data_IF_707171200823
#
_entry.id   IF_707171200823
#
_cell.length_a   1.000
_cell.length_b   1.000
_cell.length_c   1.000
_cell.angle_alpha   90.00
_cell.angle_beta   90.00
_cell.angle_gamma   90.00
#
_symmetry.space_group_name_H-M   'P 1'
#
loop_
_entity.id
_entity.type
_entity.pdbx_description
1 polymer ?
#
# COMPACT_ATOMS: atom_id res chain seq x y z
N UNK A 1 -8.03 12.54 -2.83
CA UNK A 1 -7.83 11.23 -2.72
C UNK A 1 -5.98 11.65 -1.99
N UNK A 2 -5.62 10.62 -1.33
CA UNK A 2 -3.56 10.77 -1.21
C UNK A 2 -3.09 10.50 -2.18
N UNK A 3 -1.82 11.15 -2.06
CA UNK A 3 -0.63 10.60 -2.60
C UNK A 3 -0.43 8.92 -2.50
N UNK A 4 0.47 8.48 -3.52
CA UNK A 4 0.81 7.01 -3.23
C UNK A 4 1.54 6.78 -1.61
N UNK A 5 1.15 5.74 -1.01
CA UNK A 5 2.24 5.73 0.22
C UNK A 5 3.77 5.43 -0.27
N UNK A 6 4.33 5.77 0.47
CA UNK A 6 6.15 5.91 0.32
C UNK A 6 6.44 4.66 0.90
N UNK A 7 6.09 4.85 2.12
CA UNK A 7 6.72 4.12 3.56
C UNK A 7 5.34 4.26 4.47
N UNK A 8 5.57 2.92 5.29
CA UNK A 8 4.72 2.50 6.90
C UNK A 8 6.09 2.33 7.93
N UNK A 9 5.99 3.74 8.47
CA UNK A 9 6.92 4.11 9.90
C UNK A 9 6.18 3.76 11.04
N UNK A 10 6.15 2.82 11.73
CA UNK A 10 5.10 2.33 12.63
C UNK A 10 3.83 2.54 12.64
N UNK A 11 3.06 3.88 13.30
CA UNK A 11 1.57 4.30 12.82
C UNK A 11 1.72 5.20 11.92
N UNK A 12 2.43 5.80 11.14
CA UNK A 12 2.43 7.03 10.44
C UNK A 12 2.91 6.48 9.23
N UNK A 13 1.99 7.37 8.05
CA UNK A 13 2.35 7.34 6.80
C UNK A 13 2.81 8.15 6.36
N UNK A 14 4.17 7.81 5.20
CA UNK A 14 4.74 8.63 4.61
C UNK A 14 4.52 8.27 2.87
N UNK A 15 3.90 9.91 2.52
CA UNK A 15 3.23 9.64 1.34
C UNK A 15 4.28 10.13 0.05
N UNK A 16 4.11 10.12 -1.22
CA UNK A 16 5.15 10.19 -2.29
C UNK A 16 5.64 11.49 -2.47
N UNK A 17 4.55 12.36 -2.05
CA UNK A 17 4.50 14.34 -1.92
C UNK A 17 5.29 14.17 -0.33
N UNK A 18 6.04 13.74 0.35
CA UNK A 18 6.70 13.84 1.44
C UNK A 18 5.68 14.52 2.56
N UNK A 19 4.72 13.90 2.44
CA UNK A 19 3.17 14.17 3.64
C UNK A 19 3.27 13.23 4.58
N UNK A 20 3.66 13.42 5.90
CA UNK A 20 3.74 12.18 7.10
C UNK A 20 1.94 12.47 7.64
N UNK A 21 1.51 11.41 7.99
CA UNK A 21 0.16 11.19 8.35
C UNK A 21 -0.53 10.02 9.26
N UNK A 22 -0.60 9.98 10.89
CA UNK A 22 -0.91 9.04 11.30
C UNK A 22 -2.13 8.22 10.90
N UNK A 23 -2.57 7.04 11.16
CA UNK A 23 -3.53 6.40 10.80
C UNK A 23 -3.96 5.40 12.35
N UNK A 24 -5.15 5.07 12.34
CA UNK A 24 -5.43 3.86 13.60
C UNK A 24 -5.45 2.68 12.99
N UNK A 25 -5.64 2.90 11.84
CA UNK A 25 -5.94 1.61 11.31
C UNK A 25 -5.27 1.13 9.72
N UNK A 26 -4.60 0.12 9.29
CA UNK A 26 -4.38 0.32 7.72
C UNK A 26 -5.12 -1.39 7.00
N UNK A 27 -5.53 -0.85 6.26
CA UNK A 27 -6.28 -1.98 5.60
C UNK A 27 -5.78 -2.01 3.88
N UNK A 28 -4.89 -3.23 3.34
CA UNK A 28 -4.71 -3.71 1.98
C UNK A 28 -5.64 -3.97 0.93
N UNK A 29 -6.14 -3.51 0.63
CA UNK A 29 -7.12 -3.85 -0.54
C UNK A 29 -7.00 -3.18 -1.86
N UNK A 30 -5.79 -4.04 -2.25
CA UNK A 30 -5.09 -4.08 -3.52
C UNK A 30 -4.85 -4.98 -4.15
N UNK A 31 -6.05 -6.12 -4.23
CA UNK A 31 -6.29 -7.00 -4.81
C UNK A 31 -5.13 -8.29 -4.40
N UNK A 32 -4.95 -8.82 -5.18
CA UNK A 32 -4.39 -10.30 -5.06
C UNK A 32 -3.17 -10.77 -6.66
N UNK A 33 -2.26 -11.37 -6.45
CA UNK A 33 -1.40 -12.11 -6.68
C UNK A 33 -1.40 -13.36 -7.13
N UNK A 34 -2.09 -13.42 -8.72
CA UNK A 34 -2.04 -15.07 -9.75
C UNK A 34 -1.13 -15.67 -8.82
N UNK A 35 -1.45 -17.22 -8.74
CA UNK A 35 -0.22 -18.20 -8.77
C UNK A 35 -0.23 -18.95 -9.43
N UNK A 36 -1.45 -18.65 -11.03
CA UNK A 36 -1.25 -19.58 -12.17
C UNK A 36 -0.60 -19.53 -12.71
N UNK A 37 0.61 -19.91 -12.96
CA UNK A 37 1.78 -19.83 -14.12
C UNK A 37 1.04 -19.02 -15.54
N UNK A 38 1.41 -18.75 -16.06
CA UNK A 38 1.12 -18.16 -17.90
C UNK A 38 1.21 -19.26 -18.65
N UNK A 39 1.88 -20.31 -18.20
CA UNK A 39 1.67 -21.30 -19.52
C UNK A 39 0.52 -22.43 -19.05
N UNK A 40 -0.21 -22.39 -17.80
CA UNK A 40 -1.27 -22.75 -17.16
C UNK A 40 -2.81 -21.83 -17.53
N UNK A 41 -2.75 -21.31 -18.90
CA UNK A 41 -3.45 -20.31 -19.11
C UNK A 41 -4.09 -21.21 -20.28
#
# INVERSE_FOLDING_TARGET
>A
VYPGVKCIRSSDLEFENGSTRRFDAIIFATGYKSTVKAWLK
#
